data_IF_280916944658
#
_entry.id   IF_280916944658
#
_cell.length_a   1.000
_cell.length_b   1.000
_cell.length_c   1.000
_cell.angle_alpha   90.00
_cell.angle_beta   90.00
_cell.angle_gamma   90.00
#
_symmetry.space_group_name_H-M   'P 1'
#
loop_
_entity.id
_entity.type
_entity.pdbx_description
1 polymer ?
#
# COMPACT_ATOMS: atom_id res chain seq x y z
N UNK A 1 15.09 6.57 15.98
CA UNK A 1 14.22 6.19 14.67
C UNK A 1 14.75 5.11 14.17
N UNK A 2 14.02 3.54 13.94
CA UNK A 2 14.32 2.34 13.79
C UNK A 2 15.96 2.66 12.36
N UNK A 3 15.11 3.21 11.72
CA UNK A 3 16.08 3.87 10.11
C UNK A 3 17.49 4.28 10.48
N UNK A 4 18.11 5.08 11.32
CA UNK A 4 18.80 5.55 12.30
C UNK A 4 19.74 4.50 12.79
N UNK A 5 18.78 3.91 13.29
CA UNK A 5 20.31 2.55 14.19
C UNK A 5 20.06 1.55 13.30
N UNK A 6 19.72 1.07 12.39
CA UNK A 6 20.09 -0.10 11.49
C UNK A 6 20.47 0.07 10.60
N UNK A 7 21.55 -0.85 9.53
CA UNK A 7 22.09 -0.33 8.21
C UNK A 7 21.13 -1.21 6.68
N UNK A 8 20.53 -2.66 7.35
CA UNK A 8 20.13 -3.65 6.44
C UNK A 8 18.93 -3.91 6.38
N UNK A 9 18.52 -3.90 7.39
CA UNK A 9 17.06 -4.77 7.47
C UNK A 9 16.08 -3.82 7.32
N UNK A 10 15.22 -4.21 6.13
CA UNK A 10 13.81 -3.42 5.32
C UNK A 10 12.78 -3.28 6.84
N UNK A 11 12.24 -1.59 6.27
CA UNK A 11 11.48 -0.90 7.73
C UNK A 11 10.47 -0.57 6.75
N UNK A 12 8.72 -1.22 7.42
CA UNK A 12 7.91 -1.00 6.81
C UNK A 12 6.85 -0.52 7.84
N UNK A 13 6.02 -0.37 7.16
CA UNK A 13 4.32 0.21 8.07
C UNK A 13 3.62 -1.23 7.85
N UNK A 14 2.68 -1.85 9.11
CA UNK A 14 2.01 -3.08 8.97
C UNK A 14 0.71 -2.66 9.88
N UNK A 15 -0.03 -1.91 9.31
CA UNK A 15 0.19 -1.06 8.60
C UNK A 15 -0.03 0.15 8.87
N UNK A 16 0.19 1.21 8.05
CA UNK A 16 -0.30 2.70 8.26
C UNK A 16 -1.80 3.29 7.49
N UNK A 17 -2.80 3.98 8.77
CA UNK A 17 -4.30 4.50 8.11
C UNK A 17 -3.56 5.07 7.30
N UNK A 18 -3.94 4.96 5.61
CA UNK A 18 -4.02 5.66 4.27
C UNK A 18 -4.77 6.27 4.47
N UNK A 19 -5.80 6.35 4.54
CA UNK A 19 -7.22 7.36 4.60
C UNK A 19 -7.21 8.48 5.69
N UNK A 20 -6.20 8.22 6.70
CA UNK A 20 -6.40 9.08 7.75
C UNK A 20 -5.69 10.47 7.28
N UNK A 21 -4.94 9.96 5.99
CA UNK A 21 -3.78 11.58 5.73
C UNK A 21 -4.00 12.21 4.00
N UNK A 22 -3.50 13.18 3.73
CA UNK A 22 -4.00 13.21 2.09
C UNK A 22 -2.67 12.28 1.81
N UNK A 23 -3.46 12.15 0.36
CA UNK A 23 -2.19 11.38 -0.68
C UNK A 23 -1.21 11.85 -0.89
N UNK A 24 -0.97 13.36 -0.62
CA UNK A 24 0.04 14.19 -0.81
C UNK A 24 1.24 13.81 0.55
N UNK A 25 0.89 13.83 1.76
CA UNK A 25 1.89 14.00 2.92
C UNK A 25 1.65 12.63 3.19
N UNK A 26 1.34 11.49 2.49
CA UNK A 26 1.93 10.05 2.39
C UNK A 26 2.33 9.89 1.50
N UNK A 27 2.45 10.48 0.47
CA UNK A 27 3.99 10.36 -0.50
C UNK A 27 4.78 10.77 -0.25
N UNK A 28 5.14 12.09 0.46
CA UNK A 28 6.19 12.86 0.65
C UNK A 28 6.99 12.31 2.01
N UNK A 29 5.77 12.12 3.04
CA UNK A 29 6.73 11.40 4.35
C UNK A 29 7.49 10.30 3.97
N UNK A 30 6.64 9.15 2.66
CA UNK A 30 7.26 7.75 2.42
C UNK A 30 8.67 7.79 1.81
N UNK A 31 8.74 9.48 0.69
CA UNK A 31 9.60 9.36 0.10
C UNK A 31 10.80 10.28 1.00
N UNK A 32 10.88 10.78 2.27
CA UNK A 32 11.61 11.13 3.09
C UNK A 32 11.71 10.33 3.68
N UNK A 33 11.25 9.50 4.57
CA UNK A 33 11.83 8.17 5.11
C UNK A 33 12.69 7.19 4.41
N UNK A 34 12.13 7.12 3.13
CA UNK A 34 12.93 6.31 2.09
C UNK A 34 14.04 6.81 2.07
N UNK A 35 14.69 8.33 1.45
CA UNK A 35 15.71 8.92 1.13
C UNK A 35 16.65 8.97 2.60
N UNK A 36 16.00 9.03 4.14
CA UNK A 36 16.65 8.87 5.18
C UNK A 36 17.27 7.67 5.33
N UNK A 37 16.39 6.51 4.86
CA UNK A 37 16.60 4.49 5.13
C UNK A 37 17.58 4.59 4.29
N UNK A 38 18.13 5.01 3.24
CA UNK A 38 19.31 4.51 1.91
C UNK A 38 17.84 3.47 1.24
N UNK A 39 16.72 3.37 0.74
CA UNK A 39 15.59 2.77 0.19
C UNK A 39 15.37 1.32 0.53
N UNK A 40 15.28 1.60 2.15
CA UNK A 40 14.68 0.25 2.90
C UNK A 40 13.50 0.62 3.24
N UNK A 41 12.67 1.26 2.91
CA UNK A 41 10.93 1.12 3.44
C UNK A 41 10.22 0.66 2.86
N UNK A 42 9.58 -0.17 3.40
CA UNK A 42 8.21 -0.91 2.61
C UNK A 42 6.44 -0.09 2.99
N UNK A 43 6.14 0.38 2.07
CA UNK A 43 4.72 1.17 2.32
C UNK A 43 3.36 0.26 2.55
N UNK A 44 3.02 0.08 3.54
CA UNK A 44 2.35 -1.02 3.85
C UNK A 44 0.99 -0.06 4.58
N UNK A 45 -0.49 -0.39 3.36
CA UNK A 45 -0.93 1.32 3.63
C UNK A 45 -2.86 0.18 3.73
N UNK A 46 -3.52 0.93 4.85
CA UNK A 46 -4.97 0.17 4.85
C UNK A 46 -5.95 0.96 5.17
N UNK A 47 -7.05 0.80 5.53
CA UNK A 47 -8.20 1.54 5.78
C UNK A 47 -8.79 1.65 7.20
N UNK A 48 -8.46 0.80 7.90
CA UNK A 48 -9.18 0.20 9.26
C UNK A 48 -10.51 -0.05 8.79
N UNK A 49 -11.16 -0.59 10.09
CA UNK A 49 -12.71 -0.31 9.70
C UNK A 49 -13.48 0.40 10.02
N UNK A 50 -14.38 0.04 9.34
CA UNK A 50 -16.01 1.58 9.04
C UNK A 50 -15.67 1.91 10.70
N UNK A 51 -15.53 2.06 11.79
CA UNK A 51 -15.59 2.50 13.17
C UNK A 51 -14.46 3.33 13.01
N UNK A 52 -13.61 2.99 13.19
CA UNK A 52 -11.45 3.34 12.64
C UNK A 52 -11.86 4.69 12.22
N UNK A 53 -12.16 4.44 10.70
CA UNK A 53 -12.50 5.54 9.83
C UNK A 53 -13.18 6.49 10.69
N UNK A 54 -13.93 6.44 10.48
CA UNK A 54 -15.10 7.18 11.10
C UNK A 54 -14.54 8.08 12.70
N UNK A 55 -14.98 7.02 13.74
CA UNK A 55 -14.75 7.66 15.25
C UNK A 55 -13.09 8.21 15.38
N UNK A 56 -11.76 7.57 14.61
CA UNK A 56 -10.71 7.91 14.79
C UNK A 56 -9.90 8.98 13.44
N UNK A 57 -10.48 8.89 12.71
CA UNK A 57 -10.40 9.67 11.17
C UNK A 57 -10.94 10.85 11.17
N UNK A 58 -12.16 10.74 11.28
CA UNK A 58 -13.00 11.25 11.10
C UNK A 58 -13.80 11.57 9.47
N UNK A 59 -14.15 10.67 8.88
CA UNK A 59 -14.10 10.30 7.64
C UNK A 59 -15.31 9.91 7.31
N UNK A 60 -16.54 11.04 7.23
CA UNK A 60 -17.07 10.76 6.68
C UNK A 60 -18.28 9.61 5.98
N UNK A 61 -17.63 9.91 4.61
CA UNK A 61 -17.90 8.65 3.55
C UNK A 61 -16.90 7.54 4.04
N UNK A 62 -17.60 6.50 4.37
CA UNK A 62 -16.92 4.86 5.02
C UNK A 62 -17.08 3.96 3.82
N UNK A 63 -17.90 4.48 2.96
CA UNK A 63 -18.26 3.54 1.65
C UNK A 63 -16.96 3.46 0.88
N UNK A 64 -17.01 1.86 0.79
CA UNK A 64 -16.57 1.33 -0.51
C UNK A 64 -15.18 1.19 -0.11
N UNK A 65 -14.51 0.55 0.79
CA UNK A 65 -13.04 1.19 0.98
C UNK A 65 -12.18 0.38 0.14
N UNK A 66 -12.14 -0.79 -0.39
CA UNK A 66 -11.70 -1.24 -1.73
C UNK A 66 -11.58 -0.71 -2.58
N UNK A 67 -12.48 0.14 -3.01
CA UNK A 67 -12.69 1.11 -4.30
C UNK A 67 -11.38 2.46 -3.76
N UNK A 68 -11.51 2.39 -2.83
CA UNK A 68 -10.22 3.77 -2.43
C UNK A 68 -9.52 3.25 -2.10
N UNK A 69 -8.94 2.43 -1.79
CA UNK A 69 -7.60 2.06 -2.43
C UNK A 69 -7.24 2.01 -3.27
N UNK A 70 -8.16 1.08 -4.30
CA UNK A 70 -7.88 1.12 -6.00
C UNK A 70 -7.66 2.93 -6.32
N UNK A 71 -7.76 3.63 -4.97
CA UNK A 71 -7.80 5.05 -5.74
C UNK A 71 -6.77 5.71 -5.39
N UNK A 72 -6.63 5.65 -4.29
CA UNK A 72 -5.17 6.05 -3.27
C UNK A 72 -3.83 5.50 -3.99
N UNK A 73 -3.92 3.92 -4.39
CA UNK A 73 -2.46 3.49 -4.09
C UNK A 73 -1.71 4.02 -5.63
N UNK A 74 -2.72 4.33 -6.77
CA UNK A 74 -1.97 4.43 -7.60
C UNK A 74 -1.84 6.20 -7.79
N UNK A 75 -2.61 7.02 -6.83
CA UNK A 75 -2.42 8.61 -7.11
C UNK A 75 -0.75 8.54 -6.00
N UNK A 76 -0.90 8.06 -4.83
CA UNK A 76 0.34 7.79 -4.37
C UNK A 76 1.52 7.55 -5.69
N UNK A 77 1.19 6.62 -5.91
CA UNK A 77 2.25 6.26 -7.48
C UNK A 77 2.69 7.60 -7.85
N UNK A 78 1.55 8.13 -8.74
CA UNK A 78 1.34 9.75 -9.36
C UNK A 78 2.69 10.76 -8.92
N UNK A 79 1.88 10.54 -7.36
CA UNK A 79 2.66 11.56 -6.63
C UNK A 79 4.46 11.46 -5.90
N UNK A 80 4.60 9.86 -6.15
CA UNK A 80 5.93 9.60 -6.10
C UNK A 80 6.80 9.74 -7.22
N UNK A 81 6.06 10.04 -8.55
CA UNK A 81 6.62 10.49 -9.35
C UNK A 81 6.57 12.00 -10.08
N UNK A 82 6.27 13.06 -8.88
CA UNK A 82 5.48 14.07 -9.51
C UNK A 82 6.64 14.87 -10.23
N UNK A 83 7.66 14.58 -10.16
CA UNK A 83 9.33 14.99 -11.20
C UNK A 83 8.67 15.21 -12.45
N UNK A 84 7.93 14.03 -12.80
CA UNK A 84 7.34 14.02 -14.21
C UNK A 84 6.32 15.34 -14.68
N UNK A 85 5.81 15.64 -13.89
CA UNK A 85 5.33 16.82 -14.39
C UNK A 85 3.60 17.14 -13.14
N UNK A 86 2.85 18.09 -13.44
CA UNK A 86 1.81 18.25 -12.58
C UNK A 86 0.64 17.47 -12.11
N UNK A 87 0.20 17.21 -11.34
CA UNK A 87 -0.77 15.97 -11.36
C UNK A 87 -2.23 16.48 -10.83
N UNK A 88 -3.14 16.58 -12.30
CA UNK A 88 -4.33 17.32 -11.50
C UNK A 88 -5.29 15.39 -11.64
N UNK A 89 -5.90 15.35 -10.76
CA UNK A 89 -7.02 13.90 -9.78
C UNK A 89 -8.24 14.37 -9.73
N UNK A 90 -9.39 14.11 -10.06
CA UNK A 90 -10.85 14.43 -10.07
C UNK A 90 -11.25 13.05 -9.49
N UNK A 91 -11.06 12.40 -8.48
CA UNK A 91 -11.62 10.74 -8.47
C UNK A 91 -12.46 11.55 -7.39
N UNK A 92 -13.10 9.85 -6.90
CA UNK A 92 -14.47 9.60 -6.20
C UNK A 92 -14.03 9.94 -4.85
N UNK A 93 -13.07 9.59 -4.05
CA UNK A 93 -12.53 9.97 -2.53
C UNK A 93 -11.55 11.07 -2.95
N UNK A 94 -10.50 11.44 -3.74
CA UNK A 94 -9.40 12.52 -3.62
C UNK A 94 -9.82 13.48 -4.73
N UNK A 95 -9.70 14.41 -3.97
CA UNK A 95 -9.24 16.11 -5.23
C UNK A 95 -8.23 16.51 -4.99
N UNK A 96 -7.50 16.21 -6.23
CA UNK A 96 -5.80 17.06 -5.99
C UNK A 96 -5.52 17.74 -7.06
N UNK A 97 -5.22 19.06 -7.08
CA UNK A 97 -4.58 19.86 -7.99
C UNK A 97 -3.07 20.11 -7.63
N UNK A 98 -2.12 19.34 -7.91
CA UNK A 98 -0.59 20.01 -7.13
C UNK A 98 0.30 20.21 -9.02
N UNK A 99 0.29 21.57 -8.79
CA UNK A 99 1.52 21.97 -9.49
C UNK A 99 2.60 22.29 -8.36
N UNK A 100 3.68 21.78 -8.69
CA UNK A 100 5.15 22.01 -8.24
C UNK A 100 5.50 23.20 -8.36
N UNK A 101 6.13 24.14 -7.14
CA UNK A 101 6.66 25.20 -7.58
C UNK A 101 8.29 25.27 -7.45
N UNK A 102 8.72 24.20 -8.17
CA UNK A 102 10.32 24.04 -8.13
C UNK A 102 10.64 22.83 -8.89
N UNK A 103 11.69 22.68 -8.84
CA UNK A 103 12.46 21.20 -9.26
C UNK A 103 12.36 20.53 -8.37
N UNK A 104 11.61 19.15 -8.76
CA UNK A 104 10.80 17.97 -7.82
C UNK A 104 12.50 16.63 -8.42
N UNK A 105 13.16 16.60 -7.31
CA UNK A 105 14.26 15.22 -8.33
C UNK A 105 13.33 14.14 -8.36
N UNK A 106 13.87 13.26 -9.30
CA UNK A 106 13.51 11.37 -9.67
C UNK A 106 13.52 10.86 -7.93
N UNK A 107 12.53 10.44 -8.12
CA UNK A 107 13.13 9.40 -6.94
C UNK A 107 14.11 7.88 -6.92
N UNK A 108 15.10 8.06 -5.68
CA UNK A 108 16.16 6.59 -6.05
C UNK A 108 15.50 5.32 -6.61
N UNK A 109 14.28 5.04 -5.97
CA UNK A 109 13.97 3.70 -6.57
C UNK A 109 12.37 3.73 -6.75
N UNK A 110 11.51 2.89 -7.14
CA UNK A 110 10.23 2.23 -6.68
C UNK A 110 9.70 2.28 -5.21
N UNK A 111 9.06 2.77 -5.04
CA UNK A 111 8.32 2.62 -3.20
C UNK A 111 8.06 1.12 -3.32
N UNK A 112 7.96 -0.27 -2.43
CA UNK A 112 7.58 -1.19 -2.39
C UNK A 112 6.19 -0.77 -1.93
N UNK A 113 5.00 -1.07 -1.98
CA UNK A 113 3.63 -0.50 -1.33
C UNK A 113 2.69 -2.22 -1.32
N UNK A 114 2.47 -2.37 -0.07
CA UNK A 114 1.52 -3.44 0.21
C UNK A 114 0.52 -2.80 0.91
N UNK A 115 -0.85 -3.17 0.55
CA UNK A 115 -1.88 -3.25 1.21
C UNK A 115 -2.37 -4.37 2.26
N UNK A 116 -3.06 -4.00 2.92
CA UNK A 116 -4.02 -4.74 4.15
C UNK A 116 -5.52 -5.25 3.55
N UNK A 117 -5.59 -6.78 3.49
CA UNK A 117 -7.22 -6.64 2.90
C UNK A 117 -7.85 -8.13 3.68
N UNK A 118 -8.55 -8.35 4.53
CA UNK A 118 -9.42 -9.21 4.91
C UNK A 118 -10.17 -10.04 3.56
N UNK A 119 -11.31 -9.12 3.31
CA UNK A 119 -12.37 -10.20 2.93
C UNK A 119 -11.96 -9.84 0.94
N UNK A 120 -12.62 -10.88 0.56
CA UNK A 120 -12.20 -10.95 -0.93
C UNK A 120 -11.99 -9.85 -1.75
N UNK A 121 -12.78 -8.82 -1.46
CA UNK A 121 -13.36 -7.64 -2.44
C UNK A 121 -11.53 -6.93 -2.51
N UNK A 122 -11.46 -6.68 -1.05
CA UNK A 122 -9.90 -5.80 -0.55
C UNK A 122 -9.08 -6.53 -0.85
N UNK A 123 -8.47 -8.62 -0.78
CA UNK A 123 -8.12 -8.76 -1.26
C UNK A 123 -7.53 -8.79 -3.17
N UNK A 124 -8.55 -8.84 -3.23
CA UNK A 124 -9.03 -8.08 -5.36
C UNK A 124 -8.58 -6.72 -5.50
N UNK A 125 -8.40 -5.72 -4.58
CA UNK A 125 -8.31 -4.31 -4.65
C UNK A 125 -6.72 -4.38 -4.76
N UNK A 126 -6.03 -5.31 -3.75
CA UNK A 126 -4.49 -5.14 -3.20
C UNK A 126 -3.78 -6.25 -4.43
N UNK A 127 -4.36 -7.18 -5.33
CA UNK A 127 -4.06 -7.71 -6.29
C UNK A 127 -3.92 -6.44 -7.70
N UNK A 128 -4.87 -5.81 -7.58
CA UNK A 128 -5.12 -4.67 -8.52
C UNK A 128 -3.92 -3.81 -8.26
N UNK A 129 -3.62 -2.72 -7.30
CA UNK A 129 -3.06 -1.82 -7.19
C UNK A 129 -1.38 -1.89 -6.60
N UNK A 130 -1.28 -2.76 -5.27
CA UNK A 130 -0.34 -3.22 -5.04
C UNK A 130 0.63 -4.08 -5.40
N UNK A 131 2.11 -3.40 -4.47
CA UNK A 131 2.94 -4.85 -5.19
C UNK A 131 2.97 -6.33 -4.56
N UNK A 132 1.92 -6.25 -2.93
CA UNK A 132 1.22 -7.21 -2.32
C UNK A 132 1.02 -7.12 -1.51
N UNK A 133 -0.17 -8.08 -0.70
CA UNK A 133 -0.94 -8.17 0.29
C UNK A 133 -0.39 -8.21 1.55
N UNK A 134 -0.44 -7.54 2.82
CA UNK A 134 0.00 -7.74 4.20
C UNK A 134 -1.33 -8.59 5.08
N UNK A 135 -1.05 -9.71 5.12
CA UNK A 135 -1.65 -10.63 5.79
C UNK A 135 -1.91 -10.57 7.38
N UNK A 136 -3.37 -10.73 7.49
CA UNK A 136 -4.44 -10.27 9.33
C UNK A 136 -3.66 -11.95 9.77
N UNK A 137 -3.31 -11.70 10.84
CA UNK A 137 -3.20 -12.44 12.09
C UNK A 137 -4.42 -13.81 12.42
N UNK A 138 -5.52 -13.77 11.44
CA UNK A 138 -6.61 -14.17 11.64
C UNK A 138 -6.74 -15.07 10.59
N UNK A 139 -5.64 -14.96 9.79
CA UNK A 139 -5.30 -15.98 7.98
C UNK A 139 -5.31 -17.51 8.60
N UNK A 140 -5.52 -18.65 8.01
CA UNK A 140 -5.56 -19.91 7.90
C UNK A 140 -4.97 -19.85 6.66
N UNK A 141 -4.10 -21.07 6.93
CA UNK A 141 -3.59 -21.74 5.55
C UNK A 141 -4.95 -22.07 4.46
N UNK A 142 -5.85 -22.76 4.60
CA UNK A 142 -6.82 -22.73 4.05
C UNK A 142 -7.40 -21.76 3.29
N UNK A 143 -7.70 -20.25 4.48
CA UNK A 143 -8.38 -19.27 3.90
C UNK A 143 -7.06 -18.61 3.09
N UNK A 144 -6.18 -18.53 3.27
CA UNK A 144 -5.35 -18.08 2.44
C UNK A 144 -5.33 -18.61 0.58
N UNK A 145 -5.43 -20.04 0.69
CA UNK A 145 -5.01 -20.50 -0.83
C UNK A 145 -6.71 -20.61 -1.30
N UNK A 146 -7.58 -20.73 -1.07
CA UNK A 146 -9.10 -20.76 -1.57
C UNK A 146 -9.57 -19.34 -1.36
N UNK A 147 -9.08 -18.69 -1.12
CA UNK A 147 -9.92 -17.07 -1.34
C UNK A 147 -9.16 -16.06 -1.10
N UNK A 148 -7.94 -15.63 -0.42
CA UNK A 148 -6.87 -14.57 -0.38
C UNK A 148 -5.99 -14.82 -1.88
N UNK A 149 -5.37 -15.57 -2.17
CA UNK A 149 -4.82 -15.82 -3.59
C UNK A 149 -5.50 -15.75 -4.67
N UNK A 150 -6.60 -16.33 -4.66
CA UNK A 150 -7.38 -16.28 -5.99
C UNK A 150 -7.98 -14.78 -5.80
N UNK A 151 -8.61 -14.00 -5.04
CA UNK A 151 -9.01 -12.97 -5.03
C UNK A 151 -8.10 -11.82 -5.78
N UNK A 152 -6.54 -12.20 -4.77
CA UNK A 152 -5.69 -11.03 -5.29
C UNK A 152 -4.93 -11.58 -7.07
N UNK A 153 -5.09 -12.79 -7.16
CA UNK A 153 -4.96 -13.23 -8.57
C UNK A 153 -5.82 -12.56 -9.31
N UNK A 154 -7.04 -12.91 -9.10
CA UNK A 154 -8.40 -12.00 -9.95
C UNK A 154 -8.26 -10.68 -10.03
N UNK A 155 -7.67 -9.84 -9.23
CA UNK A 155 -7.25 -8.40 -9.05
C UNK A 155 -5.73 -8.16 -10.04
N UNK A 156 -4.78 -8.62 -10.21
CA UNK A 156 -3.42 -8.87 -10.73
C UNK A 156 -4.07 -8.94 -12.54
N UNK A 157 -4.77 -9.87 -12.67
CA UNK A 157 -5.24 -10.32 -13.99
C UNK A 157 -5.77 -8.93 -14.83
N UNK A 158 -6.92 -8.22 -14.06
CA UNK A 158 -7.84 -7.37 -13.82
C UNK A 158 -6.93 -6.12 -15.06
N UNK A 159 -5.66 -6.06 -14.59
CA UNK A 159 -4.89 -4.69 -14.93
C UNK A 159 -3.65 -5.28 -15.94
N UNK A 160 -4.03 -6.53 -16.59
CA UNK A 160 -2.77 -7.61 -17.05
C UNK A 160 -1.32 -7.30 -16.43
N UNK A 161 -1.35 -7.87 -14.78
CA UNK A 161 -0.15 -8.03 -14.31
C UNK A 161 -0.28 -9.53 -13.95
N UNK A 162 0.87 -9.73 -14.16
CA UNK A 162 1.57 -11.38 -13.93
C UNK A 162 0.79 -11.81 -12.26
N UNK A 163 0.18 -12.53 -11.86
CA UNK A 163 0.21 -12.78 -10.23
C UNK A 163 1.74 -13.17 -9.60
N UNK A 164 2.06 -13.81 -10.13
CA UNK A 164 3.46 -14.44 -9.96
C UNK A 164 4.42 -13.25 -9.46
N UNK A 165 4.48 -11.98 -10.25
CA UNK A 165 5.53 -10.79 -9.83
C UNK A 165 4.27 -10.18 -9.04
N UNK A 166 3.35 -10.06 -8.36
CA UNK A 166 2.73 -9.88 -7.18
C UNK A 166 3.67 -10.93 -6.34
N UNK A 167 4.33 -9.87 -5.23
CA UNK A 167 5.66 -10.04 -4.47
C UNK A 167 4.63 -10.28 -3.21
N UNK A 168 3.94 -11.88 -3.19
CA UNK A 168 3.65 -12.39 -1.68
C UNK A 168 5.19 -12.57 -1.09
N UNK A 169 5.96 -11.29 -0.96
CA UNK A 169 7.02 -11.63 0.15
C UNK A 169 6.57 -11.52 1.33
N UNK A 170 6.83 -12.56 2.44
CA UNK A 170 6.78 -13.36 3.52
C UNK A 170 6.69 -11.94 3.85
N UNK A 171 5.45 -10.88 4.38
CA UNK A 171 5.33 -10.40 5.56
C UNK A 171 4.25 -10.51 6.05
N UNK A 172 4.24 -11.90 6.50
CA UNK A 172 3.51 -12.37 7.51
C UNK A 172 4.12 -12.68 8.75
N UNK A 173 3.44 -11.77 9.80
CA UNK A 173 3.92 -12.08 11.15
C UNK A 173 3.66 -13.73 11.03
N UNK A 174 3.31 -14.08 10.63
CA UNK A 174 3.04 -16.14 11.08
C UNK A 174 4.45 -16.59 10.75
N UNK A 175 4.75 -17.21 11.78
CA UNK A 175 6.36 -18.16 12.10
C UNK A 175 6.60 -19.01 10.76
N UNK A 176 7.34 -18.58 9.65
CA UNK A 176 7.15 -19.60 8.90
C UNK A 176 8.43 -20.56 9.16
N UNK A 177 7.04 -21.86 9.72
CA UNK A 177 7.89 -23.18 10.02
C UNK A 177 8.42 -23.60 8.59
N UNK A 178 9.38 -23.67 8.49
CA UNK A 178 11.03 -24.09 7.16
C UNK A 178 11.19 -25.26 7.99
N UNK A 179 10.49 -26.51 7.37
CA UNK A 179 10.81 -27.93 7.47
C UNK A 179 12.09 -28.09 6.11
N UNK A 180 13.19 -27.90 6.90
CA UNK A 180 14.33 -28.77 6.14
C UNK A 180 14.28 -29.51 5.76
N UNK A 181 14.23 -30.09 4.51
CA UNK A 181 14.62 -31.54 4.29
C UNK A 181 15.72 -30.85 2.74
#
# INVERSE_FOLDING_TARGET
MIAAQTRTCRIGSSILYGIGRSPLVLATEARDLDELSGGRIVLGIGNGTKRMMNDWHGIADTSAPALRIEELVPLVRRIWHLHEGPIHHEGRFYRLNLLPTGAVEPPQREIPIFTAGVRPRMCEAAGRVADGLAGHPLFTTTYVDEVVRPAVAKGAAHVGRDPATSRSSRWSCVPSTTTRR
#
